data_IF_335787184200
#
_entry.id   IF_335787184200
#
_cell.length_a   1.000
_cell.length_b   1.000
_cell.length_c   1.000
_cell.angle_alpha   90.00
_cell.angle_beta   90.00
_cell.angle_gamma   90.00
#
_symmetry.space_group_name_H-M   'P 1'
#
loop_
_entity.id
_entity.type
_entity.pdbx_description
1 polymer ?
2 non-polymer ?
3 water ?
#
# COMPACT_ATOMS: atom_id res chain seq x y z
N UNK A 1 6.51 -8.91 3.89
CA UNK A 1 7.37 -8.83 5.11
C UNK A 1 7.23 -7.45 5.73
N UNK A 2 6.78 -7.41 6.98
CA UNK A 2 6.63 -6.13 7.64
C UNK A 2 7.38 -6.09 8.96
N UNK A 3 7.92 -4.92 9.32
CA UNK A 3 8.65 -4.76 10.58
C UNK A 3 7.68 -5.10 11.72
N UNK A 4 8.21 -5.59 12.86
CA UNK A 4 7.37 -5.96 14.00
C UNK A 4 6.58 -4.86 14.69
N UNK A 5 7.02 -3.61 14.56
CA UNK A 5 6.31 -2.53 15.23
C UNK A 5 5.03 -2.07 14.52
N UNK A 6 4.77 -2.61 13.33
CA UNK A 6 3.58 -2.23 12.57
C UNK A 6 2.50 -3.31 12.54
N UNK A 7 1.24 -2.88 12.60
CA UNK A 7 0.12 -3.81 12.44
C UNK A 7 0.00 -3.83 10.91
N UNK A 8 -0.81 -4.72 10.35
CA UNK A 8 -0.93 -4.74 8.89
C UNK A 8 -1.51 -3.43 8.35
N UNK A 9 -2.46 -2.84 9.07
CA UNK A 9 -3.07 -1.60 8.63
C UNK A 9 -2.06 -0.46 8.67
N UNK A 10 -1.21 -0.44 9.69
CA UNK A 10 -0.23 0.62 9.79
C UNK A 10 0.81 0.49 8.68
N UNK A 11 1.14 -0.75 8.32
CA UNK A 11 2.11 -1.00 7.27
C UNK A 11 1.49 -0.62 5.93
N UNK A 12 0.19 -0.89 5.78
CA UNK A 12 -0.52 -0.53 4.54
C UNK A 12 -0.47 0.99 4.37
N UNK A 13 -0.72 1.72 5.46
CA UNK A 13 -0.69 3.18 5.41
C UNK A 13 0.72 3.71 5.07
N UNK A 14 1.74 3.09 5.65
CA UNK A 14 3.12 3.48 5.41
C UNK A 14 3.56 3.23 3.97
N UNK A 15 3.16 2.08 3.42
CA UNK A 15 3.54 1.72 2.06
C UNK A 15 2.71 2.33 0.94
N UNK A 16 1.42 2.52 1.18
CA UNK A 16 0.54 2.97 0.11
C UNK A 16 -0.21 4.27 0.26
N UNK A 17 -0.14 4.89 1.43
CA UNK A 17 -0.88 6.13 1.61
C UNK A 17 0.02 7.32 1.93
N UNK A 18 0.94 7.12 2.87
CA UNK A 18 1.81 8.21 3.27
C UNK A 18 3.06 8.41 2.43
N UNK A 19 2.88 8.97 1.24
CA UNK A 19 4.01 9.23 0.37
C UNK A 19 4.67 10.48 0.94
N UNK A 20 5.85 10.32 1.54
CA UNK A 20 6.50 11.45 2.19
C UNK A 20 7.11 12.50 1.26
N UNK A 21 7.18 12.18 -0.02
CA UNK A 21 7.73 13.09 -1.02
C UNK A 21 7.04 12.78 -2.33
N UNK A 22 6.94 13.77 -3.21
CA UNK A 22 6.32 13.55 -4.50
C UNK A 22 7.30 12.85 -5.46
N UNK A 23 8.51 12.60 -4.97
CA UNK A 23 9.54 11.92 -5.76
C UNK A 23 9.65 10.48 -5.27
N UNK A 24 9.53 9.51 -6.18
CA UNK A 24 9.62 8.11 -5.78
C UNK A 24 10.93 7.74 -5.07
N UNK A 25 12.06 8.20 -5.58
CA UNK A 25 13.33 7.84 -4.95
C UNK A 25 13.36 8.24 -3.47
N UNK A 26 12.88 9.44 -3.15
CA UNK A 26 12.87 9.89 -1.75
C UNK A 26 11.81 9.16 -0.93
N UNK A 27 10.61 9.02 -1.50
CA UNK A 27 9.51 8.36 -0.80
C UNK A 27 9.84 6.89 -0.50
N UNK A 28 10.50 6.24 -1.44
CA UNK A 28 10.81 4.83 -1.27
C UNK A 28 11.86 4.54 -0.20
N UNK A 29 12.67 5.53 0.15
CA UNK A 29 13.68 5.32 1.18
C UNK A 29 13.05 4.92 2.50
N UNK A 30 11.88 5.49 2.80
CA UNK A 30 11.20 5.15 4.04
C UNK A 30 10.84 3.66 4.08
N UNK A 31 10.17 3.20 3.03
CA UNK A 31 9.75 1.81 2.94
C UNK A 31 10.94 0.86 2.94
N UNK A 32 11.94 1.19 2.13
CA UNK A 32 13.13 0.37 2.00
C UNK A 32 13.95 0.30 3.29
N UNK A 33 14.04 1.42 4.01
CA UNK A 33 14.79 1.42 5.26
C UNK A 33 14.10 0.55 6.31
N UNK A 34 12.77 0.46 6.23
CA UNK A 34 12.03 -0.36 7.17
C UNK A 34 12.12 -1.84 6.80
N UNK A 35 12.03 -2.13 5.51
CA UNK A 35 12.07 -3.51 5.01
C UNK A 35 13.48 -4.09 4.88
N UNK A 36 14.48 -3.22 4.92
CA UNK A 36 15.89 -3.60 4.78
C UNK A 36 16.21 -4.20 3.41
N UNK A 37 15.60 -3.64 2.37
CA UNK A 37 15.84 -4.07 1.00
C UNK A 37 15.10 -3.11 0.08
N UNK A 38 15.51 -3.05 -1.18
CA UNK A 38 14.84 -2.16 -2.10
C UNK A 38 13.70 -2.84 -2.81
N UNK A 39 12.49 -2.39 -2.52
CA UNK A 39 11.30 -2.93 -3.13
C UNK A 39 11.39 -2.68 -4.63
N UNK A 40 11.07 -3.69 -5.42
CA UNK A 40 11.14 -3.54 -6.87
C UNK A 40 10.08 -2.59 -7.42
N UNK A 41 8.89 -2.62 -6.82
CA UNK A 41 7.82 -1.75 -7.26
C UNK A 41 6.88 -1.47 -6.11
N UNK A 42 6.26 -0.29 -6.13
CA UNK A 42 5.34 0.09 -5.08
C UNK A 42 4.43 1.20 -5.57
N UNK A 43 3.14 1.07 -5.25
CA UNK A 43 2.14 2.04 -5.66
C UNK A 43 1.68 2.89 -4.48
N UNK A 44 1.67 4.21 -4.66
CA UNK A 44 1.17 5.10 -3.62
C UNK A 44 -0.17 5.64 -4.12
N UNK A 45 -1.23 5.45 -3.33
CA UNK A 45 -2.56 5.95 -3.70
C UNK A 45 -2.68 7.41 -3.21
N UNK A 46 -3.02 8.34 -4.10
CA UNK A 46 -3.17 9.71 -3.67
C UNK A 46 -4.59 9.93 -3.14
N UNK A 47 -4.91 9.25 -2.04
CA UNK A 47 -6.21 9.33 -1.39
C UNK A 47 -5.97 9.26 0.12
N UNK A 48 -7.03 9.38 0.92
CA UNK A 48 -6.86 9.34 2.37
C UNK A 48 -7.10 7.94 2.92
N UNK A 49 -6.57 7.70 4.11
CA UNK A 49 -6.74 6.41 4.77
C UNK A 49 -8.23 6.19 5.01
N UNK A 50 -8.94 7.23 5.42
CA UNK A 50 -10.37 7.11 5.67
C UNK A 50 -11.13 6.69 4.41
N UNK A 51 -10.73 7.23 3.26
CA UNK A 51 -11.40 6.86 2.01
C UNK A 51 -11.21 5.38 1.71
N UNK A 52 -10.03 4.85 2.02
CA UNK A 52 -9.79 3.44 1.76
C UNK A 52 -10.63 2.57 2.70
N UNK A 53 -10.74 2.98 3.95
CA UNK A 53 -11.54 2.25 4.93
C UNK A 53 -12.97 2.17 4.41
N UNK A 54 -13.45 3.25 3.79
CA UNK A 54 -14.80 3.22 3.25
C UNK A 54 -14.94 2.19 2.12
N UNK A 55 -13.88 2.03 1.33
CA UNK A 55 -13.92 1.05 0.25
C UNK A 55 -14.07 -0.37 0.83
N UNK A 56 -13.59 -0.60 2.05
CA UNK A 56 -13.73 -1.91 2.69
C UNK A 56 -15.21 -2.22 2.87
N UNK A 57 -16.05 -1.19 2.80
CA UNK A 57 -17.48 -1.38 2.97
C UNK A 57 -18.21 -1.81 1.70
N UNK A 58 -17.52 -1.75 0.56
CA UNK A 58 -18.11 -2.16 -0.71
C UNK A 58 -18.26 -3.69 -0.74
N UNK A 59 -19.05 -4.22 -1.68
CA UNK A 59 -19.23 -5.67 -1.75
C UNK A 59 -17.94 -6.48 -1.79
N UNK A 60 -17.95 -7.66 -1.17
CA UNK A 60 -16.77 -8.52 -1.17
C UNK A 60 -16.58 -9.13 -2.54
N UNK A 61 -15.33 -9.23 -2.98
CA UNK A 61 -15.04 -9.84 -4.26
C UNK A 61 -13.78 -10.69 -4.13
N UNK A 62 -13.57 -11.59 -5.09
CA UNK A 62 -12.40 -12.44 -5.09
C UNK A 62 -11.16 -11.58 -5.36
N UNK A 63 -10.09 -11.82 -4.61
CA UNK A 63 -8.86 -11.07 -4.80
C UNK A 63 -8.17 -11.55 -6.07
N UNK A 64 -7.97 -10.66 -7.06
CA UNK A 64 -7.31 -11.11 -8.29
C UNK A 64 -5.93 -11.72 -8.04
N UNK A 65 -5.27 -11.31 -6.95
CA UNK A 65 -3.94 -11.83 -6.59
C UNK A 65 -4.00 -13.22 -5.99
N UNK A 66 -4.89 -13.41 -5.02
CA UNK A 66 -5.06 -14.72 -4.37
C UNK A 66 -6.49 -15.19 -4.58
N UNK A 67 -6.68 -15.94 -5.67
CA UNK A 67 -7.97 -16.47 -6.05
C UNK A 67 -8.66 -17.28 -4.95
N UNK A 68 -7.96 -17.51 -3.85
CA UNK A 68 -8.56 -18.27 -2.75
C UNK A 68 -9.11 -17.34 -1.68
N UNK A 69 -8.86 -16.04 -1.84
CA UNK A 69 -9.32 -15.04 -0.88
C UNK A 69 -10.53 -14.26 -1.37
N UNK A 70 -11.45 -13.99 -0.46
CA UNK A 70 -12.66 -13.25 -0.78
C UNK A 70 -12.83 -12.02 0.12
N UNK A 71 -11.72 -11.45 0.58
CA UNK A 71 -11.79 -10.28 1.44
C UNK A 71 -11.34 -9.01 0.72
N UNK A 72 -11.50 -9.02 -0.60
CA UNK A 72 -11.14 -7.86 -1.42
C UNK A 72 -12.35 -7.01 -1.77
N UNK A 73 -12.08 -5.74 -2.06
CA UNK A 73 -13.12 -4.76 -2.38
C UNK A 73 -12.62 -3.83 -3.46
N UNK A 74 -13.50 -3.50 -4.39
CA UNK A 74 -13.19 -2.63 -5.51
C UNK A 74 -13.45 -1.17 -5.12
N UNK A 75 -12.55 -0.27 -5.50
CA UNK A 75 -12.69 1.15 -5.16
C UNK A 75 -13.93 1.86 -5.71
N UNK A 76 -14.53 1.34 -6.78
CA UNK A 76 -15.71 2.00 -7.33
C UNK A 76 -15.36 3.11 -8.31
N UNK A 77 -14.44 3.98 -7.92
CA UNK A 77 -14.02 5.07 -8.79
C UNK A 77 -12.50 5.09 -8.91
N UNK A 78 -12.00 5.82 -9.90
CA UNK A 78 -10.57 5.94 -10.11
C UNK A 78 -9.99 6.96 -9.15
N UNK A 79 -8.73 6.78 -8.79
CA UNK A 79 -8.07 7.72 -7.91
C UNK A 79 -6.70 7.97 -8.49
N UNK A 80 -6.13 9.16 -8.24
CA UNK A 80 -4.79 9.43 -8.77
C UNK A 80 -3.79 8.61 -7.95
N UNK A 81 -2.74 8.14 -8.61
CA UNK A 81 -1.75 7.35 -7.92
C UNK A 81 -0.41 7.52 -8.60
N UNK A 82 0.64 7.11 -7.90
CA UNK A 82 1.99 7.18 -8.44
C UNK A 82 2.59 5.80 -8.24
N UNK A 83 3.07 5.20 -9.33
CA UNK A 83 3.70 3.89 -9.26
C UNK A 83 5.21 4.08 -9.34
N UNK A 84 5.93 3.53 -8.38
CA UNK A 84 7.39 3.63 -8.34
C UNK A 84 8.00 2.30 -8.78
N UNK A 85 8.96 2.37 -9.71
CA UNK A 85 9.65 1.20 -10.24
C UNK A 85 11.15 1.35 -10.03
N UNK A 86 11.77 0.33 -9.46
CA UNK A 86 13.20 0.36 -9.20
C UNK A 86 13.98 0.40 -10.52
N UNK A 87 14.83 1.40 -10.71
CA UNK A 87 15.63 1.49 -11.95
C UNK A 87 17.10 1.19 -11.66
N UNK A 88 17.50 1.40 -10.41
CA UNK A 88 18.88 1.18 -10.00
C UNK A 88 18.97 0.40 -8.70
N UNK A 89 19.01 -0.95 -8.79
CA UNK A 89 19.11 -1.81 -7.60
C UNK A 89 20.48 -1.63 -6.99
N UNK A 90 20.55 -1.65 -5.66
CA UNK A 90 21.80 -1.47 -4.96
C UNK A 90 21.71 -2.27 -3.65
N UNK A 91 21.86 -3.60 -3.75
CA UNK A 91 21.80 -4.55 -2.63
C UNK A 91 22.83 -4.39 -1.50
N UNK A 92 23.81 -3.51 -1.67
CA UNK A 92 24.82 -3.32 -0.63
C UNK A 92 24.54 -2.05 0.18
N UNK A 93 23.98 -1.04 -0.47
CA UNK A 93 23.63 0.22 0.18
C UNK A 93 22.28 0.66 -0.35
N UNK A 94 21.22 0.19 0.29
CA UNK A 94 19.87 0.49 -0.14
C UNK A 94 19.48 1.97 -0.23
N UNK A 95 20.22 2.84 0.45
CA UNK A 95 19.89 4.26 0.39
C UNK A 95 20.25 4.83 -0.98
N UNK A 96 20.89 4.01 -1.81
CA UNK A 96 21.30 4.47 -3.13
C UNK A 96 20.39 3.97 -4.24
N UNK A 97 19.34 3.25 -3.87
CA UNK A 97 18.42 2.75 -4.88
C UNK A 97 17.71 3.94 -5.52
N UNK A 98 17.48 3.86 -6.83
CA UNK A 98 16.80 4.95 -7.53
C UNK A 98 15.54 4.38 -8.19
N UNK A 99 14.50 5.21 -8.26
CA UNK A 99 13.22 4.80 -8.83
C UNK A 99 12.71 5.72 -9.91
N UNK A 100 11.89 5.16 -10.80
CA UNK A 100 11.23 5.94 -11.85
C UNK A 100 9.85 6.12 -11.25
N UNK A 101 9.10 7.12 -11.73
CA UNK A 101 7.75 7.33 -11.22
C UNK A 101 6.80 7.49 -12.39
N UNK A 102 5.62 6.91 -12.24
CA UNK A 102 4.59 6.97 -13.27
C UNK A 102 3.27 7.40 -12.66
N UNK A 103 2.76 8.58 -13.03
CA UNK A 103 1.49 9.05 -12.50
C UNK A 103 0.36 8.43 -13.30
N UNK A 104 -0.75 8.12 -12.65
CA UNK A 104 -1.89 7.51 -13.34
C UNK A 104 -3.16 7.70 -12.54
N UNK A 105 -4.28 7.36 -13.16
CA UNK A 105 -5.58 7.46 -12.53
C UNK A 105 -6.22 6.11 -12.77
N UNK A 106 -6.34 5.31 -11.72
CA UNK A 106 -6.91 3.99 -11.90
C UNK A 106 -7.74 3.53 -10.72
N UNK A 107 -8.40 2.39 -10.90
CA UNK A 107 -9.20 1.79 -9.85
C UNK A 107 -8.23 0.93 -9.06
N UNK A 108 -8.61 0.58 -7.85
CA UNK A 108 -7.76 -0.28 -7.06
C UNK A 108 -8.64 -1.26 -6.33
N UNK A 109 -8.05 -2.39 -5.96
CA UNK A 109 -8.74 -3.42 -5.23
C UNK A 109 -7.92 -3.64 -3.98
N UNK A 110 -8.57 -3.52 -2.83
CA UNK A 110 -7.89 -3.66 -1.56
C UNK A 110 -8.46 -4.81 -0.74
N UNK A 111 -7.61 -5.47 0.04
CA UNK A 111 -8.05 -6.55 0.92
C UNK A 111 -8.22 -5.90 2.29
N UNK A 112 -9.30 -6.23 2.98
CA UNK A 112 -9.53 -5.66 4.29
C UNK A 112 -9.75 -6.75 5.29
N UNK A 113 -9.54 -6.42 6.56
CA UNK A 113 -9.72 -7.37 7.64
C UNK A 113 -10.07 -6.62 8.91
N UNK A 114 -10.40 -7.39 9.94
CA UNK A 114 -10.70 -6.82 11.22
C UNK A 114 -9.40 -6.25 11.75
N UNK A 115 -9.50 -5.16 12.50
CA UNK A 115 -8.34 -4.50 13.07
C UNK A 115 -7.58 -5.36 14.10
N UNK A 116 -6.33 -4.98 14.35
CA UNK A 116 -5.50 -5.65 15.33
C UNK A 116 -6.11 -5.23 16.66
N UNK A 117 -6.65 -6.21 17.39
CA UNK A 117 -7.30 -5.96 18.67
C UNK A 117 -6.49 -5.14 19.66
N UNK A 118 -5.22 -5.50 19.83
CA UNK A 118 -4.36 -4.82 20.79
C UNK A 118 -3.67 -3.56 20.30
N UNK A 119 -3.24 -3.54 19.04
CA UNK A 119 -2.50 -2.39 18.55
C UNK A 119 -3.15 -1.38 17.62
N UNK A 120 -4.24 -1.75 16.96
CA UNK A 120 -4.92 -0.82 16.07
C UNK A 120 -5.96 -0.07 16.89
N UNK A 121 -6.15 1.23 16.61
CA UNK A 121 -7.14 2.04 17.33
C UNK A 121 -8.56 1.53 17.09
N UNK A 122 -9.42 1.62 18.11
CA UNK A 122 -10.82 1.17 18.02
C UNK A 122 -11.66 1.91 16.98
N UNK A 123 -11.23 3.11 16.62
CA UNK A 123 -11.96 3.95 15.68
C UNK A 123 -12.38 3.25 14.39
N UNK A 124 -11.52 2.39 13.87
CA UNK A 124 -11.79 1.67 12.62
C UNK A 124 -11.82 0.16 12.84
N UNK A 125 -13.01 -0.43 13.04
CA UNK A 125 -13.05 -1.88 13.24
C UNK A 125 -12.54 -2.70 12.06
N UNK A 126 -12.73 -2.17 10.85
CA UNK A 126 -12.31 -2.85 9.62
C UNK A 126 -11.28 -1.98 8.93
N UNK A 127 -10.14 -2.58 8.58
CA UNK A 127 -9.07 -1.81 7.96
C UNK A 127 -8.45 -2.46 6.74
N UNK A 128 -7.87 -1.64 5.86
CA UNK A 128 -7.22 -2.17 4.66
C UNK A 128 -5.89 -2.78 5.10
N UNK A 129 -5.55 -3.95 4.58
CA UNK A 129 -4.29 -4.59 4.96
C UNK A 129 -3.38 -4.97 3.78
N UNK A 130 -3.91 -4.94 2.56
CA UNK A 130 -3.11 -5.27 1.38
C UNK A 130 -3.67 -4.58 0.14
N UNK A 131 -2.79 -4.08 -0.72
CA UNK A 131 -3.22 -3.47 -1.97
C UNK A 131 -3.11 -4.65 -2.93
N UNK A 132 -4.25 -5.22 -3.31
CA UNK A 132 -4.22 -6.39 -4.16
C UNK A 132 -3.92 -6.12 -5.62
N UNK A 133 -4.45 -5.04 -6.16
CA UNK A 133 -4.24 -4.75 -7.57
C UNK A 133 -4.77 -3.39 -7.98
N UNK A 134 -4.22 -2.87 -9.06
CA UNK A 134 -4.68 -1.61 -9.61
C UNK A 134 -5.11 -2.00 -11.03
N UNK A 135 -6.26 -1.51 -11.46
CA UNK A 135 -6.74 -1.86 -12.79
C UNK A 135 -7.16 -0.63 -13.57
X LIG B 1 0.92 -5.30 0.10
X LIG B 1 -0.15 -4.24 0.19
X LIG B 1 0.47 -6.39 -0.85
X LIG B 1 1.15 -5.90 1.48
X LIG B 1 2.20 -4.68 -0.42
X LIG C 1 9.01 -6.34 -4.59
X LIG C 1 8.28 -6.45 -3.27
X LIG C 1 8.37 -5.23 -5.41
X LIG C 1 8.89 -7.65 -5.35
X LIG C 1 10.48 -6.05 -4.35
#
# INVERSE_FOLDING_TARGET
>A
MKPPQFTWAQWFETQHINMTSQQCTNAMQVINNYQRRCKNQNTFLLTTFANVVNVCGNPNMTCPSNKTRKNCHHSGSQVPLIHCNLTTPSPQNISNCRYAQTPANMFYIVACDNRDQRRDPPQYPVVPVHLDRII
>B hetero
1 SO4 S O1 O2 O3 O4
>C hetero
1 SO4 S O1 O2 O3 O4
#
